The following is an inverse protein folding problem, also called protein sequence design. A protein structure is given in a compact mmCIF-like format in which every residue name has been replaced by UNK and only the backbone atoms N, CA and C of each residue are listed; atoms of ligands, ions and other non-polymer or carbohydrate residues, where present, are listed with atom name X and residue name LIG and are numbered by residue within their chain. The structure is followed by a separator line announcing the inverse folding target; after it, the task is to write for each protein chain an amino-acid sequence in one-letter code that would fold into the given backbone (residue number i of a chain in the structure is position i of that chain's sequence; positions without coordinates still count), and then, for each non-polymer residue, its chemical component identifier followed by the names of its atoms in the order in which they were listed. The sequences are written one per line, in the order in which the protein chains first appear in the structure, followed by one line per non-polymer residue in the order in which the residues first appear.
data_IF_621322329511
#
_entry.id   IF_621322329511
#
_cell.length_a   1.000
_cell.length_b   1.000
_cell.length_c   1.000
_cell.angle_alpha   90.00
_cell.angle_beta   90.00
_cell.angle_gamma   90.00
#
_symmetry.space_group_name_H-M   'P 1'
#
loop_
_entity.id
_entity.type
_entity.pdbx_description
1 polymer ?
#
# COMPACT_ATOMS: atom_id res chain seq x y z
N UNK A 1 7.53 -18.80 -12.71
CA UNK A 1 6.47 -18.33 -12.80
C UNK A 1 6.33 -17.40 -13.67
N UNK A 2 5.57 -16.22 -14.36
CA UNK A 2 5.55 -15.02 -14.39
C UNK A 2 3.98 -14.15 -14.36
N UNK A 3 3.83 -12.72 -13.46
CA UNK A 3 3.18 -12.22 -13.12
C UNK A 3 2.19 -11.74 -14.47
N UNK A 4 0.91 -12.10 -14.58
CA UNK A 4 0.16 -11.63 -15.80
C UNK A 4 -0.73 -10.31 -14.91
N UNK A 5 -1.80 -10.16 -15.24
CA UNK A 5 -2.65 -8.74 -14.58
C UNK A 5 -2.45 -8.84 -13.51
N UNK A 6 -2.36 -7.66 -13.09
CA UNK A 6 -2.92 -6.80 -11.49
C UNK A 6 -3.58 -6.12 -11.40
N UNK A 7 -4.80 -6.68 -10.70
CA UNK A 7 -5.87 -5.26 -10.34
C UNK A 7 -5.57 -4.72 -8.92
N UNK A 8 -5.78 -3.67 -9.35
CA UNK A 8 -5.18 -3.14 -7.01
C UNK A 8 -6.33 -3.10 -6.87
N UNK A 9 -7.53 -3.33 -7.24
CA UNK A 9 -9.18 -3.06 -6.45
C UNK A 9 -8.97 -1.55 -5.53
N UNK A 10 -9.28 -0.57 -6.41
CA UNK A 10 -9.33 0.82 -6.42
C UNK A 10 -10.86 0.91 -5.47
N UNK A 11 -11.62 0.63 -6.55
CA UNK A 11 -12.92 0.94 -6.10
C UNK A 11 -13.26 0.62 -4.35
N UNK A 12 -12.76 -0.90 -3.76
CA UNK A 12 -13.13 -1.21 -3.03
C UNK A 12 -12.28 -0.98 -2.31
N UNK A 13 -11.00 -0.81 -1.79
CA UNK A 13 -10.11 0.13 -1.10
C UNK A 13 -10.35 1.63 -0.89
N UNK A 14 -10.55 2.09 -1.66
CA UNK A 14 -11.43 3.69 -1.35
C UNK A 14 -12.39 3.64 -0.52
N UNK A 15 -13.36 2.40 -0.81
CA UNK A 15 -14.60 3.09 0.19
C UNK A 15 -13.77 2.29 1.18
N UNK A 16 -13.74 1.01 1.63
CA UNK A 16 -12.88 0.64 2.70
C UNK A 16 -11.68 1.93 3.71
N UNK A 17 -10.69 2.45 2.94
CA UNK A 17 -10.54 3.57 3.76
C UNK A 17 -11.32 4.83 3.70
N UNK A 18 -12.67 4.82 3.48
CA UNK A 18 -13.35 6.36 3.55
C UNK A 18 -12.61 7.13 2.44
N UNK A 19 -12.28 7.03 1.55
CA UNK A 19 -11.75 7.97 0.34
C UNK A 19 -11.86 8.09 -1.02
N UNK A 20 -13.47 7.13 -1.48
CA UNK A 20 -14.10 7.09 -2.61
C UNK A 20 -14.45 8.46 -2.81
N UNK A 21 -14.69 9.49 -2.61
CA UNK A 21 -15.04 10.77 -2.51
C UNK A 21 -13.62 11.20 -3.52
N UNK A 22 -12.61 11.34 -3.24
CA UNK A 22 -11.65 11.74 -4.51
C UNK A 22 -11.97 10.40 -5.50
N UNK A 23 -12.61 9.89 -6.15
CA UNK A 23 -12.33 9.23 -7.11
C UNK A 23 -11.96 7.41 -6.46
N UNK A 24 -12.75 6.66 -7.27
CA UNK A 24 -11.86 5.18 -7.23
C UNK A 24 -10.89 4.78 -8.52
N UNK A 25 -11.14 5.73 -9.53
CA UNK A 25 -9.41 4.92 -10.77
C UNK A 25 -8.09 4.95 -9.91
N UNK A 26 -8.41 5.64 -9.26
CA UNK A 26 -6.25 5.77 -8.27
C UNK A 26 -6.29 4.95 -7.00
N UNK A 27 -6.05 4.44 -6.51
CA UNK A 27 -5.47 3.87 -5.32
C UNK A 27 -5.26 5.31 -3.82
N UNK A 28 -6.57 5.63 -3.36
CA UNK A 28 -5.79 5.96 -2.24
C UNK A 28 -6.08 5.68 -0.80
N UNK A 29 -5.58 5.18 -0.07
CA UNK A 29 -5.75 4.69 1.42
C UNK A 29 -4.90 5.35 2.54
N UNK A 30 -5.32 4.89 3.85
CA UNK A 30 -4.83 5.93 5.02
C UNK A 30 -3.84 4.57 5.64
N UNK A 31 -2.92 5.54 6.18
CA UNK A 31 -1.55 4.30 6.98
C UNK A 31 -2.28 3.89 8.51
N UNK A 32 -1.85 2.72 8.46
CA UNK A 32 -2.32 1.96 9.78
C UNK A 32 -3.58 1.04 9.91
N UNK A 33 -4.16 1.31 8.07
CA UNK A 33 -4.99 -0.14 7.54
C UNK A 33 -4.46 -0.72 6.38
N UNK A 34 -4.48 -1.88 6.36
CA UNK A 34 -4.45 -2.71 5.40
C UNK A 34 -5.36 -2.49 3.86
N UNK A 35 -4.81 -2.51 2.89
CA UNK A 35 -5.50 -2.87 1.67
C UNK A 35 -4.55 -4.06 0.75
N UNK A 36 -5.74 -4.20 -0.14
CA UNK A 36 -5.33 -5.60 -1.24
C UNK A 36 -5.57 -5.31 -2.47
N UNK A 37 -5.02 -6.38 -3.18
CA UNK A 37 -4.46 -6.15 -4.43
C UNK A 37 -4.92 -7.38 -5.20
N UNK A 38 -5.09 -8.02 -6.54
CA UNK A 38 -4.99 -9.20 -7.07
C UNK A 38 -3.95 -9.10 -7.88
N UNK A 39 -3.13 -10.41 -7.58
CA UNK A 39 -2.29 -11.00 -8.55
C UNK A 39 -2.64 -12.28 -9.38
N UNK A 40 -2.69 -12.00 -10.79
CA UNK A 40 -2.69 -13.21 -11.55
C UNK A 40 -1.56 -13.71 -12.51
N UNK A 41 -1.32 -14.78 -12.50
CA UNK A 41 -0.18 -15.86 -12.75
C UNK A 41 -0.48 -16.22 -13.91
N UNK A 42 0.32 -16.23 -15.06
CA UNK A 42 0.02 -17.08 -16.61
C UNK A 42 0.34 -18.62 -16.42
N UNK A 43 1.29 -19.02 -15.79
CA UNK A 43 1.74 -20.40 -16.07
C UNK A 43 1.54 -21.47 -15.28
N UNK A 44 1.29 -21.48 -13.75
CA UNK A 44 1.15 -21.71 -13.42
C UNK A 44 0.34 -21.31 -11.46
N UNK A 45 -0.25 -22.14 -10.60
CA UNK A 45 -0.39 -21.46 -9.43
C UNK A 45 0.68 -21.02 -8.42
N UNK A 46 0.55 -20.44 -7.45
CA UNK A 46 1.57 -19.45 -6.56
C UNK A 46 1.97 -20.79 -5.44
N UNK A 47 3.15 -21.16 -5.31
CA UNK A 47 3.69 -21.84 -4.55
C UNK A 47 4.81 -21.24 -3.51
N UNK A 48 4.43 -21.51 -2.26
CA UNK A 48 5.04 -21.08 -1.18
C UNK A 48 6.71 -21.72 -0.85
N UNK A 49 6.33 -23.21 -1.56
CA UNK A 49 7.82 -23.69 -1.41
C UNK A 49 8.92 -23.83 -2.05
N UNK A 50 8.55 -22.80 -3.68
CA UNK A 50 9.14 -22.32 -4.50
C UNK A 50 9.24 -20.80 -5.23
N UNK A 51 8.56 -20.07 -4.81
CA UNK A 51 8.28 -18.76 -4.70
C UNK A 51 8.15 -18.46 -3.90
N UNK A 52 8.85 -16.75 -4.14
CA UNK A 52 8.98 -15.88 -2.99
C UNK A 52 8.77 -14.61 -3.44
N UNK A 53 8.41 -13.25 -2.53
CA UNK A 53 7.65 -12.01 -3.80
C UNK A 53 8.26 -11.16 -2.24
N UNK A 54 8.99 -9.83 -2.99
CA UNK A 54 9.41 -9.16 -2.52
C UNK A 54 9.18 -7.62 -3.19
N UNK A 55 8.09 -7.28 -2.16
CA UNK A 55 7.65 -5.52 -2.03
C UNK A 55 8.70 -4.31 -1.48
N UNK A 56 8.81 -3.13 -2.68
CA UNK A 56 9.60 -1.79 -2.27
C UNK A 56 8.12 -0.70 -2.46
N UNK A 57 8.41 -0.27 -1.32
CA UNK A 57 7.63 1.11 -1.65
C UNK A 57 8.31 2.47 -1.43
N UNK A 58 8.09 3.86 -2.14
CA UNK A 58 9.07 4.22 -1.98
C UNK A 58 8.14 5.79 -2.62
N UNK A 59 8.63 6.69 -1.57
CA UNK A 59 7.69 8.04 -1.64
C UNK A 59 8.90 9.22 -1.43
N UNK A 60 8.42 10.47 -2.17
CA UNK A 60 9.17 12.03 -2.69
C UNK A 60 10.64 11.61 -3.75
N UNK A 61 10.82 12.16 -3.81
CA UNK A 61 12.39 12.83 -5.12
C UNK A 61 13.54 12.02 -5.19
N UNK A 62 14.40 11.44 -3.38
CA UNK A 62 14.87 10.75 -3.18
C UNK A 62 14.66 10.00 -2.24
N UNK A 63 13.88 8.91 -2.60
CA UNK A 63 13.77 7.73 -1.32
C UNK A 63 14.70 6.91 -1.08
N UNK A 64 15.12 6.80 0.37
CA UNK A 64 15.97 6.52 0.95
C UNK A 64 15.17 5.80 2.21
N UNK A 65 16.04 4.72 3.05
CA UNK A 65 15.66 3.82 3.67
C UNK A 65 15.62 4.45 5.23
N UNK A 66 17.02 5.14 5.33
CA UNK A 66 17.33 6.08 6.69
C UNK A 66 16.20 7.23 7.01
N UNK A 67 15.77 8.03 5.98
CA UNK A 67 14.46 8.76 6.01
C UNK A 67 13.13 8.16 6.07
N UNK A 68 13.10 6.95 5.98
CA UNK A 68 11.59 6.57 6.18
C UNK A 68 10.75 6.19 4.75
N UNK A 69 11.58 6.60 3.60
CA UNK A 69 10.81 7.26 2.05
C UNK A 69 10.61 6.27 1.31
N UNK A 70 11.89 4.80 2.05
CA UNK A 70 11.56 4.03 1.24
C UNK A 70 11.60 2.67 2.26
N UNK A 71 10.89 1.43 1.65
CA UNK A 71 10.99 0.56 2.45
C UNK A 71 10.95 -1.10 1.39
N UNK A 72 11.75 -2.34 1.57
CA UNK A 72 11.53 -3.43 0.85
C UNK A 72 11.19 -4.59 1.89
N UNK A 73 10.22 -4.84 1.82
CA UNK A 73 9.83 -5.83 3.01
C UNK A 73 9.05 -7.60 1.94
N UNK A 74 9.36 -8.23 2.64
CA UNK A 74 9.17 -9.57 1.96
C UNK A 74 7.39 -9.86 1.91
N UNK A 75 7.07 -10.95 0.93
CA UNK A 75 5.64 -11.53 1.23
C UNK A 75 5.56 -12.74 2.37
N UNK A 76 4.90 -12.23 3.91
CA UNK A 76 4.45 -12.92 4.40
C UNK A 76 3.68 -14.00 5.10
N UNK A 77 3.28 -14.89 5.60
CA UNK A 77 2.42 -15.53 6.03
C UNK A 77 0.94 -14.60 6.52
N UNK A 78 1.65 -14.04 7.29
CA UNK A 78 0.46 -13.03 8.17
C UNK A 78 0.92 -11.69 8.29
N UNK A 79 -0.34 -10.37 8.52
CA UNK A 79 0.43 -9.05 8.02
C UNK A 79 0.73 -8.48 9.75
N UNK A 80 2.52 -8.08 9.76
CA UNK A 80 2.57 -7.38 10.64
C UNK A 80 1.71 -5.92 10.98
N UNK A 81 1.23 -5.83 11.74
CA UNK A 81 0.72 -4.30 11.90
C UNK A 81 1.54 -3.09 12.57
N UNK A 82 2.97 -3.21 12.86
CA UNK A 82 3.39 -2.58 13.30
C UNK A 82 4.78 -2.10 12.09
N UNK A 83 4.80 -2.50 10.72
CA UNK A 83 5.68 -2.17 9.96
C UNK A 83 5.11 -2.49 8.70
N UNK A 84 5.89 -1.88 7.44
CA UNK A 84 5.30 -2.09 5.91
C UNK A 84 5.37 -3.65 5.88
N UNK A 85 4.12 -4.16 6.02
CA UNK A 85 4.15 -5.86 6.10
C UNK A 85 3.39 -6.15 4.66
N UNK A 86 3.43 -7.58 3.98
CA UNK A 86 2.12 -8.09 2.93
C UNK A 86 2.43 -9.10 3.03
N UNK A 87 0.84 -10.13 3.29
CA UNK A 87 0.46 -11.58 3.04
C UNK A 87 -0.62 -11.99 2.22
N UNK A 88 -0.37 -13.12 1.65
CA UNK A 88 -1.30 -13.14 0.56
C UNK A 88 -2.30 -14.25 1.23
N UNK A 89 -3.56 -14.77 0.52
CA UNK A 89 -4.16 -15.76 0.72
C UNK A 89 -4.41 -15.81 -1.00
N UNK A 90 -4.70 -17.34 -1.32
CA UNK A 90 -5.44 -18.24 -2.53
C UNK A 90 -6.93 -17.34 -3.03
N UNK A 91 -7.12 -16.64 -4.04
CA UNK A 91 -8.38 -16.65 -4.46
C UNK A 91 -9.09 -17.46 -5.52
N UNK A 92 -8.16 -17.96 -6.54
CA UNK A 92 -8.63 -18.59 -7.67
C UNK A 92 -7.80 -19.18 -8.13
N UNK A 93 -7.61 -20.42 -8.85
CA UNK A 93 -6.86 -20.76 -9.95
C UNK A 93 -6.09 -19.85 -10.58
N UNK A 94 -4.60 -19.85 -10.07
CA UNK A 94 -3.15 -18.85 -10.40
C UNK A 94 -3.98 -17.31 -10.09
N UNK A 95 -4.44 -16.97 -8.57
CA UNK A 95 -4.61 -15.62 -8.60
C UNK A 95 -4.56 -15.74 -6.86
N UNK A 96 -3.68 -15.01 -6.65
CA UNK A 96 -3.74 -14.69 -5.11
C UNK A 96 -4.42 -12.69 -4.80
N UNK A 97 -4.74 -13.39 -3.64
CA UNK A 97 -4.87 -11.30 -2.95
C UNK A 97 -4.02 -11.45 -2.39
N UNK A 98 -3.25 -10.23 -2.49
CA UNK A 98 -2.42 -9.99 -1.21
C UNK A 98 -2.77 -8.65 -0.92
N UNK A 99 -2.57 -8.77 0.49
CA UNK A 99 -2.64 -7.94 1.66
C UNK A 99 -1.27 -7.01 2.59
N UNK A 100 -1.53 -5.67 1.89
CA UNK A 100 -0.24 -4.60 1.92
C UNK A 100 -1.01 -4.15 3.47
N UNK A 101 0.08 -4.25 4.36
CA UNK A 101 -0.16 -3.14 5.77
C UNK A 101 0.86 -2.01 5.47
N UNK A 102 0.32 -0.83 5.51
CA UNK A 102 1.08 0.68 5.98
C UNK A 102 1.31 0.60 7.46
N UNK A 103 2.46 1.00 8.13
CA UNK A 103 2.32 1.57 9.45
C UNK A 103 1.53 2.66 9.57
N UNK A 104 1.01 2.65 11.09
CA UNK A 104 0.51 4.54 11.11
C UNK A 104 1.46 5.39 11.13
N UNK A 105 2.23 5.06 11.26
CA UNK A 105 3.68 6.16 11.15
C UNK A 105 3.85 6.40 9.72
N UNK A 106 3.92 5.86 8.80
CA UNK A 106 4.25 6.12 7.23
C UNK A 106 4.05 7.48 6.89
N UNK A 107 4.84 7.81 5.95
CA UNK A 107 4.87 9.28 5.67
C UNK A 107 3.94 9.40 5.02
N UNK A 108 3.22 10.60 4.70
CA UNK A 108 2.20 10.48 3.87
C UNK A 108 2.16 11.44 2.36
N UNK A 109 2.25 11.04 1.10
CA UNK A 109 2.22 11.63 -0.08
C UNK A 109 2.06 10.19 -1.31
N UNK A 110 2.64 10.54 -2.35
CA UNK A 110 2.66 9.70 -3.56
C UNK A 110 3.52 8.32 -3.49
N UNK A 111 3.03 7.44 -3.29
CA UNK A 111 3.85 5.98 -3.53
C UNK A 111 4.16 5.40 -4.43
N UNK A 112 5.44 4.74 -4.78
CA UNK A 112 5.14 3.83 -5.83
C UNK A 112 5.68 2.36 -5.38
N UNK A 113 4.57 1.39 -5.80
CA UNK A 113 4.74 0.13 -5.68
C UNK A 113 5.51 -1.13 -6.76
N UNK A 114 6.83 -1.49 -5.78
CA UNK A 114 6.94 -2.40 -6.71
C UNK A 114 6.94 -3.62 -6.30
N UNK A 115 6.94 -4.81 -6.99
CA UNK A 115 7.08 -6.36 -6.71
C UNK A 115 8.41 -7.15 -7.46
N UNK A 116 8.99 -7.60 -6.44
CA UNK A 116 9.94 -8.83 -7.01
C UNK A 116 9.72 -9.83 -6.77
N UNK A 117 9.61 -10.82 -7.62
CA UNK A 117 8.94 -12.44 -7.79
C UNK A 117 10.62 -13.13 -8.32
N UNK A 118 10.96 -13.53 -7.15
CA UNK A 118 11.42 -15.11 -7.43
C UNK A 118 11.02 -16.32 -7.03
N UNK A 119 11.40 -17.35 -8.50
CA UNK A 119 10.71 -18.28 -8.70
C UNK A 119 11.77 -19.35 -9.58
N UNK A 120 11.48 -20.58 -8.88
CA UNK A 120 12.82 -21.90 -9.31
C UNK A 120 14.14 -20.67 -10.15
N UNK A 121 14.84 -19.75 -8.96
CA UNK A 121 15.83 -19.85 -9.24
C UNK A 121 16.16 -18.24 -10.22
N UNK A 122 14.77 -17.94 -10.86
CA UNK A 122 14.82 -16.86 -11.93
C UNK A 122 14.01 -15.64 -10.99
N UNK A 123 14.42 -14.38 -11.22
CA UNK A 123 13.92 -13.11 -10.41
C UNK A 123 13.63 -12.05 -11.50
N UNK A 124 12.03 -11.88 -11.42
CA UNK A 124 12.14 -10.18 -11.83
C UNK A 124 11.36 -9.22 -11.11
N UNK A 125 11.42 -8.44 -11.71
CA UNK A 125 10.09 -7.42 -11.18
C UNK A 125 9.86 -6.49 -11.79
N UNK A 126 8.58 -6.16 -11.09
CA UNK A 126 7.75 -5.01 -12.03
C UNK A 126 7.10 -4.18 -11.33
N UNK A 127 6.94 -2.78 -11.69
CA UNK A 127 6.34 -1.40 -11.48
C UNK A 127 4.76 -2.36 -10.90
N UNK A 128 3.79 -2.04 -10.24
CA UNK A 128 2.37 -2.44 -9.81
C UNK A 128 1.48 -1.07 -9.86
N UNK A 129 2.26 0.22 -10.25
CA UNK A 129 1.26 1.53 -9.98
C UNK A 129 2.04 2.43 -8.65
N UNK A 130 1.41 3.42 -8.45
CA UNK A 130 1.54 4.59 -7.68
C UNK A 130 0.09 4.55 -6.97
N UNK A 131 -0.07 5.30 -5.74
CA UNK A 131 -0.74 5.21 -5.27
C UNK A 131 -0.70 6.14 -3.69
N UNK A 132 -1.55 6.88 -3.06
CA UNK A 132 -1.93 7.88 -2.14
C UNK A 132 -1.77 7.37 -0.90
N UNK A 133 -0.73 7.69 0.16
CA UNK A 133 -0.99 7.28 1.63
C UNK A 133 -1.31 8.78 2.25
N UNK A 134 -2.62 8.59 3.03
CA UNK A 134 -3.08 9.15 3.38
C UNK A 134 -3.19 9.39 4.99
N UNK A 135 -3.47 10.70 5.89
CA UNK A 135 -3.67 10.08 7.28
C UNK A 135 -4.97 9.56 7.48
N UNK A 136 -4.50 8.67 8.80
CA UNK A 136 -5.69 7.80 9.05
C UNK A 136 -6.78 8.18 10.47
N UNK A 137 -7.21 9.29 10.66
CA UNK A 137 -7.82 9.48 11.94
C UNK A 137 -8.77 8.15 12.89
N UNK A 138 -9.12 7.63 12.26
CA UNK A 138 -9.98 6.00 12.54
C UNK A 138 -8.88 4.85 13.10
N UNK A 139 -7.41 5.47 12.97
CA UNK A 139 -6.40 4.56 13.50
C UNK A 139 -6.13 4.61 15.41
N UNK A 140 -6.38 3.83 15.86
CA UNK A 140 -6.37 3.81 17.16
C UNK A 140 -4.74 3.73 17.71
N UNK A 141 -3.86 4.90 17.42
CA UNK A 141 -2.76 5.16 17.54
C UNK A 141 -2.01 5.92 19.00
N UNK A 142 -1.27 5.33 19.47
CA UNK A 142 -1.04 6.36 20.95
C UNK A 142 -0.34 7.39 20.57
N UNK A 143 -1.06 8.26 20.29
CA UNK A 143 -1.16 9.75 20.70
C UNK A 143 -2.15 11.05 20.17
N UNK A 144 -2.83 11.02 21.46
CA UNK A 144 -4.29 12.15 21.67
C UNK A 144 -4.07 13.40 21.18
N UNK A 145 -2.85 14.14 21.25
CA UNK A 145 -2.95 15.14 20.82
C UNK A 145 -2.82 15.80 18.58
N UNK A 146 -2.74 15.29 18.57
CA UNK A 146 -3.12 15.31 16.93
C UNK A 146 -4.27 15.13 16.16
N UNK A 147 -5.36 14.96 17.49
CA UNK A 147 -7.27 13.98 17.28
C UNK A 147 -7.74 15.76 17.39
N UNK A 148 -7.12 16.43 17.92
CA UNK A 148 -8.29 17.59 17.90
C UNK A 148 -7.74 19.13 16.64
N UNK A 149 -6.94 18.67 16.10
CA UNK A 149 -6.79 19.89 15.06
C UNK A 149 -7.03 18.79 13.81
N UNK A 150 -6.98 17.70 13.73
CA UNK A 150 -7.63 16.85 12.49
C UNK A 150 -8.98 16.63 12.28
N UNK A 151 -9.60 16.59 13.52
CA UNK A 151 -11.17 16.50 13.60
C UNK A 151 -11.72 18.09 12.91
N UNK A 152 -11.03 19.11 13.13
CA UNK A 152 -11.76 20.33 12.17
C UNK A 152 -11.26 20.20 11.09
N UNK A 153 -10.13 19.19 10.57
CA UNK A 153 -9.46 19.21 9.13
C UNK A 153 -10.56 18.41 8.26
N UNK A 154 -11.32 17.72 8.91
CA UNK A 154 -11.96 17.05 7.95
C UNK A 154 -13.54 17.35 7.91
N UNK A 155 -13.84 18.23 8.50
CA UNK A 155 -15.12 19.67 8.48
C UNK A 155 -15.09 20.58 7.40
N UNK A 156 -13.84 20.95 6.90
CA UNK A 156 -13.25 22.01 6.32
C UNK A 156 -13.36 21.39 4.30
N UNK A 157 -14.40 20.37 4.12
CA UNK A 157 -14.57 19.82 2.50
C UNK A 157 -14.96 21.01 2.14
N UNK A 158 -14.00 20.72 0.60
CA UNK A 158 -14.32 21.26 -0.78
C UNK A 158 -13.16 21.75 -1.44
N UNK A 159 -11.99 22.50 -0.80
CA UNK A 159 -11.35 23.22 -1.60
C UNK A 159 -9.46 22.04 -1.53
N UNK A 160 -9.31 22.52 -2.69
CA UNK A 160 -8.03 21.80 -3.55
C UNK A 160 -6.73 22.42 -2.88
N UNK A 161 -6.84 22.83 -1.63
CA UNK A 161 -5.18 23.12 -0.72
C UNK A 161 -4.56 22.09 -0.06
N UNK A 162 -5.30 21.23 0.43
CA UNK A 162 -4.35 20.12 1.22
C UNK A 162 -3.16 19.60 0.29
N UNK A 163 -2.88 20.36 -1.06
CA UNK A 163 -1.84 19.22 -1.53
C UNK A 163 -0.13 20.07 -0.88
N UNK A 164 -0.66 21.51 -1.03
CA UNK A 164 0.46 22.39 -0.62
C UNK A 164 1.05 22.46 0.77
N UNK A 165 0.12 21.86 1.72
CA UNK A 165 0.66 21.92 2.99
C UNK A 165 1.62 20.89 3.27
N UNK A 166 1.98 19.93 2.70
CA UNK A 166 2.63 18.90 3.07
C UNK A 166 4.29 19.17 1.97
N UNK A 167 4.34 20.09 1.36
CA UNK A 167 5.86 20.35 1.00
C UNK A 167 6.32 21.19 1.34
N UNK A 168 6.20 21.91 2.37
CA UNK A 168 7.20 22.67 3.07
C UNK A 168 7.28 22.77 4.48
N UNK A 169 8.22 22.80 4.92
CA UNK A 169 9.26 23.22 5.89
C UNK A 169 10.29 21.78 6.02
#
# INVERSE_FOLDING_TARGET
MSLGEVDLNCPSNCQIHNTHFFGTDKQIIRRGQAFSFYARFQNREWDDSVDQAIFTVETGLRPCESNETKCTFPMGRCLDQTCWSASHKVHQPKCINISVFPPSNACIGRYILNMQITSCGHTYQRCLGDFYVLFNPWCAGKNSSDQIVLRKMLVMSKTVEYIYYLAGK
#
